data_IF_058669189562
#
_entry.id   IF_058669189562
#
_cell.length_a   1.000
_cell.length_b   1.000
_cell.length_c   1.000
_cell.angle_alpha   90.00
_cell.angle_beta   90.00
_cell.angle_gamma   90.00
#
_symmetry.space_group_name_H-M   'P 1'
#
loop_
_entity.id
_entity.type
_entity.pdbx_description
1 polymer ?
#
# COMPACT_ATOMS: atom_id res chain seq x y z
N UNK A 1 26.32 13.39 1.71
CA UNK A 1 25.69 13.46 1.08
C UNK A 1 24.30 13.76 1.62
N UNK A 2 23.53 14.77 1.97
CA UNK A 2 22.50 15.01 2.38
C UNK A 2 21.83 14.80 0.99
N UNK A 3 20.21 13.40 1.51
CA UNK A 3 19.41 13.34 1.06
C UNK A 3 18.33 14.12 0.79
N UNK A 4 17.43 14.66 -0.13
CA UNK A 4 16.31 15.18 0.20
C UNK A 4 15.18 15.09 -0.70
N UNK A 5 14.14 14.21 0.06
CA UNK A 5 12.75 13.65 -0.44
C UNK A 5 11.97 14.49 -1.35
N UNK A 6 11.16 14.37 -1.91
CA UNK A 6 10.03 14.44 -2.86
C UNK A 6 9.47 14.81 -1.17
N UNK A 7 8.59 16.15 -0.98
CA UNK A 7 7.92 16.13 0.44
C UNK A 7 6.67 16.33 0.21
N UNK A 8 5.77 15.51 1.33
CA UNK A 8 4.84 15.41 0.74
C UNK A 8 3.84 15.89 2.19
N UNK A 9 2.87 16.30 1.77
CA UNK A 9 1.98 16.89 2.46
C UNK A 9 0.77 16.41 3.69
N UNK A 10 1.29 15.46 4.54
CA UNK A 10 0.49 14.83 5.78
C UNK A 10 -0.42 15.31 6.16
N UNK A 11 -0.60 16.65 6.35
CA UNK A 11 -1.63 17.07 6.92
C UNK A 11 -2.80 17.05 5.25
N UNK A 12 -2.61 17.54 4.23
CA UNK A 12 -3.43 17.23 3.29
C UNK A 12 -4.19 15.65 3.29
N UNK A 13 -2.93 14.85 3.34
CA UNK A 13 -3.21 13.36 3.18
C UNK A 13 -4.36 12.89 4.18
N UNK A 14 -3.96 13.46 6.14
CA UNK A 14 -5.09 13.34 6.70
C UNK A 14 -6.71 13.80 6.62
N UNK A 15 -6.72 15.24 5.94
CA UNK A 15 -7.89 16.09 6.14
C UNK A 15 -8.92 15.31 4.58
N UNK A 16 -8.04 15.05 3.60
CA UNK A 16 -8.51 14.45 2.61
C UNK A 16 -9.01 13.09 2.64
N UNK A 17 -8.53 12.09 4.04
CA UNK A 17 -9.14 11.08 4.06
C UNK A 17 -10.12 10.73 5.08
N UNK A 18 -10.69 11.75 5.29
CA UNK A 18 -12.00 12.13 6.40
C UNK A 18 -13.17 11.65 5.78
N UNK A 19 -13.60 12.06 4.48
CA UNK A 19 -14.68 11.64 3.40
C UNK A 19 -14.69 10.14 3.37
N UNK A 20 -15.94 9.97 4.90
CA UNK A 20 -16.28 9.07 5.27
C UNK A 20 -17.35 7.95 4.23
N UNK A 21 -16.79 7.12 4.23
CA UNK A 21 -17.39 5.85 3.64
C UNK A 21 -17.67 5.02 5.07
N UNK A 22 -18.75 4.80 5.51
CA UNK A 22 -19.14 3.63 6.52
C UNK A 22 -19.38 2.45 5.96
N UNK A 23 -18.55 1.95 6.49
CA UNK A 23 -18.35 0.66 6.56
C UNK A 23 -19.31 -0.42 7.94
N UNK A 24 -20.18 -1.07 7.36
CA UNK A 24 -21.21 -1.83 7.91
C UNK A 24 -20.54 -2.78 8.51
N UNK A 25 -20.73 -2.88 10.47
CA UNK A 25 -20.01 -4.01 10.81
C UNK A 25 -20.68 -5.55 10.93
N UNK A 26 -20.97 -5.21 9.62
CA UNK A 26 -21.62 -7.31 10.04
C UNK A 26 -21.64 -7.95 8.61
N UNK A 27 -20.12 -9.12 9.01
CA UNK A 27 -19.17 -10.01 7.94
C UNK A 27 -18.42 -8.95 7.40
N UNK A 28 -17.34 -8.45 8.09
CA UNK A 28 -16.58 -8.07 7.83
C UNK A 28 -15.15 -8.65 6.95
N UNK A 29 -14.99 -8.46 6.01
CA UNK A 29 -14.11 -9.01 5.27
C UNK A 29 -13.06 -8.65 4.86
N UNK A 30 -11.84 -8.90 5.51
CA UNK A 30 -10.72 -8.43 5.41
C UNK A 30 -10.18 -7.73 3.98
N UNK A 31 -10.00 -6.38 3.64
CA UNK A 31 -9.69 -6.01 2.78
C UNK A 31 -8.19 -5.47 1.86
N UNK A 32 -7.48 -5.69 1.40
CA UNK A 32 -6.22 -5.05 0.84
C UNK A 32 -6.90 -4.65 -0.50
N UNK A 33 -5.79 -2.85 -0.42
CA UNK A 33 -6.02 -2.36 -1.08
C UNK A 33 -4.32 -1.78 -1.50
N UNK A 34 -4.32 -1.68 -3.00
CA UNK A 34 -3.09 -1.03 -3.74
C UNK A 34 -3.11 -0.05 -4.58
N UNK A 35 -2.65 0.95 -4.39
CA UNK A 35 -2.41 2.44 -5.39
C UNK A 35 -1.08 2.70 -5.99
N UNK A 36 -1.60 2.35 -7.66
CA UNK A 36 -0.32 3.11 -8.23
C UNK A 36 -1.13 2.91 -9.57
N UNK A 37 -0.14 3.37 -10.67
CA UNK A 37 -0.35 3.37 -12.43
C UNK A 37 -0.50 2.44 -12.54
N UNK A 38 -1.09 1.39 -13.55
CA UNK A 38 -1.52 0.11 -14.25
C UNK A 38 -0.80 0.06 -15.14
N UNK A 39 0.63 -0.50 -14.57
CA UNK A 39 1.76 -0.85 -15.62
C UNK A 39 2.26 -2.09 -15.30
N UNK A 40 2.84 -3.25 -15.65
CA UNK A 40 3.26 -4.24 -15.58
C UNK A 40 4.46 -4.25 -14.40
N UNK A 41 5.04 -3.38 -14.10
CA UNK A 41 5.97 -2.43 -12.90
C UNK A 41 5.26 -2.81 -11.86
N UNK A 42 4.34 -2.55 -11.22
CA UNK A 42 3.25 -2.72 -10.51
C UNK A 42 2.91 -4.25 -9.81
N UNK A 43 2.78 -5.35 -10.58
CA UNK A 43 2.47 -6.32 -10.29
C UNK A 43 1.35 -6.91 -10.24
N UNK A 44 0.35 -5.60 -10.63
CA UNK A 44 -1.19 -6.16 -10.41
C UNK A 44 -1.72 -7.40 -10.80
N UNK A 45 -0.89 -8.32 -12.07
CA UNK A 45 -1.42 -9.41 -12.41
C UNK A 45 -0.75 -10.86 -11.24
N UNK A 46 0.20 -10.54 -10.65
CA UNK A 46 0.70 -11.55 -9.65
C UNK A 46 -0.01 -11.28 -8.79
N UNK A 47 -0.42 -9.74 -7.96
CA UNK A 47 -1.45 -9.80 -7.18
C UNK A 47 -2.84 -10.54 -6.88
N UNK A 48 -3.26 -10.40 -8.23
CA UNK A 48 -4.58 -11.28 -8.69
C UNK A 48 -4.54 -12.58 -8.64
N UNK A 49 -3.38 -13.34 -9.23
CA UNK A 49 -3.41 -14.47 -9.52
C UNK A 49 -3.08 -15.03 -7.32
N UNK A 50 -2.51 -14.44 -6.58
CA UNK A 50 -2.37 -14.78 -5.48
C UNK A 50 -3.98 -14.44 -4.98
N UNK A 51 -4.39 -13.35 -5.09
CA UNK A 51 -5.88 -13.06 -4.28
C UNK A 51 -6.35 -14.35 -4.93
N UNK A 52 -6.49 -15.13 -5.98
CA UNK A 52 -7.31 -16.02 -6.71
C UNK A 52 -7.10 -17.53 -5.97
N UNK A 53 -5.83 -17.75 -5.78
CA UNK A 53 -4.89 -18.62 -4.72
C UNK A 53 -5.75 -18.66 -3.78
N UNK A 54 -5.54 -17.80 -3.13
CA UNK A 54 -5.84 -17.83 -1.53
C UNK A 54 -7.42 -18.14 -1.40
N UNK A 55 -7.93 -17.39 -2.63
CA UNK A 55 -9.53 -17.71 -2.72
C UNK A 55 -10.08 -19.57 -2.81
N UNK A 56 -8.98 -19.61 -3.61
CA UNK A 56 -9.24 -21.18 -3.64
C UNK A 56 -8.98 -22.14 -2.65
N UNK A 57 -8.03 -21.72 -1.59
CA UNK A 57 -7.89 -22.14 -0.43
C UNK A 57 -8.97 -21.58 0.61
N UNK A 58 -10.19 -21.09 0.54
CA UNK A 58 -11.31 -20.87 1.21
C UNK A 58 -10.62 -19.30 2.29
N UNK A 59 -9.71 -18.38 1.84
CA UNK A 59 -9.52 -17.51 2.61
C UNK A 59 -10.40 -16.07 1.75
N UNK A 60 -11.49 -16.10 2.59
CA UNK A 60 -12.02 -15.07 2.27
C UNK A 60 -11.68 -13.88 2.35
N UNK A 61 -11.71 -13.15 1.47
CA UNK A 61 -10.82 -11.44 1.93
C UNK A 61 -11.25 -10.86 0.42
N UNK A 62 -10.89 -9.33 0.31
CA UNK A 62 -11.45 -8.48 -1.02
C UNK A 62 -10.08 -8.20 -1.63
N UNK A 63 -9.97 -7.31 -2.58
CA UNK A 63 -8.55 -6.56 -2.70
C UNK A 63 -9.32 -5.28 -3.77
N UNK A 64 -8.75 -4.37 -3.34
CA UNK A 64 -9.12 -3.08 -4.24
C UNK A 64 -7.86 -2.59 -4.91
N UNK A 65 -7.89 -2.50 -6.66
CA UNK A 65 -6.69 -1.86 -6.87
C UNK A 65 -6.96 -0.24 -7.51
N UNK A 66 -6.11 0.76 -7.03
CA UNK A 66 -6.77 2.00 -7.99
C UNK A 66 -5.47 2.64 -8.40
N UNK A 67 -6.03 3.46 -9.60
CA UNK A 67 -5.34 4.16 -10.63
C UNK A 67 -5.74 3.40 -12.00
N UNK A 68 -5.21 4.34 -12.75
CA UNK A 68 -4.87 3.81 -14.24
C UNK A 68 -4.25 3.74 -15.11
N UNK A 69 -3.83 3.56 -16.32
CA UNK A 69 -2.32 3.45 -16.90
C UNK A 69 -2.65 2.38 -18.20
N UNK A 70 -1.86 1.91 -18.98
CA UNK A 70 -1.63 1.54 -20.44
C UNK A 70 -2.19 -0.47 -20.04
N UNK A 71 -1.70 -0.95 -19.04
CA UNK A 71 -2.39 -1.88 -18.66
C UNK A 71 -3.25 -2.32 -18.05
N UNK A 72 -4.14 -1.81 -18.04
CA UNK A 72 -5.04 -1.66 -17.15
C UNK A 72 -6.52 -2.71 -18.08
N UNK A 73 -6.89 -2.33 -19.05
CA UNK A 73 -7.66 -3.29 -19.86
C UNK A 73 -7.17 -5.17 -19.87
N UNK A 74 -5.95 -5.29 -19.94
CA UNK A 74 -5.28 -6.48 -19.45
C UNK A 74 -5.33 -7.13 -17.65
N UNK A 75 -5.59 -6.34 -17.07
CA UNK A 75 -5.25 -6.72 -15.64
C UNK A 75 -6.92 -7.09 -15.45
N UNK A 76 -8.07 -5.97 -16.09
CA UNK A 76 -8.76 -6.40 -15.66
C UNK A 76 -9.88 -7.20 -16.46
N UNK A 77 -9.28 -7.84 -17.62
CA UNK A 77 -9.53 -9.13 -18.25
C UNK A 77 -8.96 -10.38 -17.15
N UNK A 78 -7.52 -10.30 -17.03
CA UNK A 78 -7.11 -11.04 -16.10
C UNK A 78 -8.25 -11.27 -14.99
N UNK A 79 -8.48 -10.45 -13.93
CA UNK A 79 -9.52 -10.24 -12.96
C UNK A 79 -10.52 -11.02 -13.95
N UNK A 80 -11.11 -11.09 -14.74
CA UNK A 80 -12.03 -11.60 -14.79
C UNK A 80 -12.03 -13.11 -15.76
N UNK A 81 -10.97 -13.89 -15.93
CA UNK A 81 -10.31 -14.71 -16.66
C UNK A 81 -10.23 -15.81 -14.97
N UNK A 82 -9.48 -15.22 -14.13
CA UNK A 82 -9.98 -15.43 -12.79
C UNK A 82 -10.91 -15.67 -11.76
N UNK A 83 -12.34 -15.42 -12.71
CA UNK A 83 -13.29 -15.45 -11.38
C UNK A 83 -13.42 -14.52 -10.72
N UNK A 84 -12.26 -13.48 -10.91
CA UNK A 84 -12.67 -12.27 -9.07
C UNK A 84 -12.72 -11.16 -8.86
N UNK A 85 -14.32 -11.56 -10.28
CA UNK A 85 -14.80 -10.24 -10.28
C UNK A 85 -15.98 -9.57 -9.37
N UNK A 86 -16.38 -10.48 -8.04
CA UNK A 86 -17.16 -10.45 -7.13
C UNK A 86 -16.10 -9.72 -5.75
N UNK A 87 -14.75 -10.13 -5.63
CA UNK A 87 -14.18 -9.98 -4.91
C UNK A 87 -12.85 -9.26 -4.92
N UNK A 88 -12.63 -8.92 -6.50
CA UNK A 88 -11.20 -7.58 -7.12
C UNK A 88 -12.35 -6.60 -7.13
N UNK A 89 -12.01 -5.33 -7.12
CA UNK A 89 -12.11 -4.19 -7.70
C UNK A 89 -11.14 -3.63 -8.28
N UNK A 90 -11.28 -2.94 -9.45
CA UNK A 90 -10.51 -1.86 -9.78
C UNK A 90 -11.20 -0.83 -9.95
N UNK A 91 -10.70 0.12 -9.29
CA UNK A 91 -11.68 1.47 -9.37
C UNK A 91 -11.07 2.93 -10.09
N UNK A 92 -10.29 2.45 -10.96
CA UNK A 92 -9.65 3.59 -12.02
C UNK A 92 -8.73 4.93 -11.32
N UNK A 93 -8.55 5.92 -11.85
CA UNK A 93 -7.56 6.61 -11.59
C UNK A 93 -9.07 7.29 -10.27
N UNK A 94 -8.66 8.02 -9.49
CA UNK A 94 -8.77 9.02 -8.93
C UNK A 94 -8.01 9.94 -8.11
N UNK A 95 -8.32 11.14 -8.04
CA UNK A 95 -7.44 12.27 -6.92
C UNK A 95 -7.19 12.19 -5.57
N UNK A 96 -7.86 11.30 -5.52
CA UNK A 96 -8.44 11.44 -3.73
C UNK A 96 -8.12 9.70 -3.28
N UNK A 97 -7.06 8.65 -3.14
CA UNK A 97 -7.27 7.54 -3.09
C UNK A 97 -7.75 7.20 -1.77
N UNK A 98 -7.28 8.54 -0.44
CA UNK A 98 -6.76 8.30 0.48
C UNK A 98 -7.94 7.44 1.22
N UNK A 99 -9.67 7.90 1.46
CA UNK A 99 -10.62 7.37 1.49
C UNK A 99 -10.59 5.61 1.68
N UNK A 100 -10.13 5.28 0.57
CA UNK A 100 -10.20 3.62 0.01
C UNK A 100 -8.67 2.77 0.94
N UNK A 101 -7.85 3.81 1.21
CA UNK A 101 -6.68 3.23 1.95
C UNK A 101 -7.18 2.98 3.18
N UNK A 102 -7.57 4.41 3.72
CA UNK A 102 -8.11 4.45 5.18
C UNK A 102 -9.21 3.28 5.93
N UNK A 103 -9.65 2.69 4.55
CA UNK A 103 -11.38 2.05 5.36
C UNK A 103 -10.61 0.54 4.77
N UNK A 104 -9.60 0.44 3.92
CA UNK A 104 -9.11 -0.97 3.93
C UNK A 104 -8.02 -1.06 5.29
N UNK A 105 -7.64 -2.80 5.44
CA UNK A 105 -7.27 -3.30 6.79
C UNK A 105 -5.94 -3.26 6.34
N UNK A 106 -5.57 -3.43 4.89
CA UNK A 106 -4.48 -3.65 4.63
C UNK A 106 -4.26 -2.97 3.16
N UNK A 107 -2.64 -2.37 3.21
CA UNK A 107 -2.12 -1.86 2.64
C UNK A 107 -0.90 -2.95 2.02
N UNK A 108 -0.95 -2.80 0.31
CA UNK A 108 -0.20 -3.87 -0.18
C UNK A 108 0.41 -3.54 -1.68
N UNK A 109 1.77 -3.23 -1.63
CA UNK A 109 2.36 -2.93 -2.61
C UNK A 109 3.46 -4.28 -3.33
N UNK A 110 2.95 -4.25 -4.32
CA UNK A 110 3.46 -5.70 -5.03
C UNK A 110 3.68 -5.37 -6.53
N UNK A 111 4.82 -4.41 -6.14
CA UNK A 111 5.66 -3.97 -7.52
C UNK A 111 7.36 -4.87 -7.74
N UNK A 112 7.15 -5.03 -8.99
CA UNK A 112 8.52 -5.78 -8.94
C UNK A 112 9.72 -5.28 -8.99
N UNK A 113 9.72 -3.92 -9.45
CA UNK A 113 10.45 -2.69 -9.45
C UNK A 113 9.94 -1.26 -8.82
N UNK A 114 10.91 -0.86 -7.92
CA UNK A 114 10.43 1.03 -7.51
C UNK A 114 11.99 1.54 -7.79
N UNK A 115 11.69 2.93 -7.92
CA UNK A 115 12.45 4.11 -7.57
C UNK A 115 12.36 3.88 -5.92
N UNK A 116 11.69 4.92 -5.89
CA UNK A 116 11.43 5.17 -4.55
C UNK A 116 9.46 5.25 -4.58
N UNK A 117 9.03 4.23 -4.11
CA UNK A 117 7.80 3.93 -4.07
C UNK A 117 6.62 4.86 -2.88
N UNK A 118 6.80 6.37 -3.33
CA UNK A 118 5.80 7.64 -2.82
C UNK A 118 4.45 7.06 -1.99
N UNK A 119 4.13 5.98 -2.73
CA UNK A 119 2.34 5.51 -1.62
C UNK A 119 2.46 5.00 -0.84
N UNK A 120 3.56 4.22 -0.53
CA UNK A 120 4.07 3.83 1.04
C UNK A 120 4.11 4.58 1.82
N UNK A 121 4.52 6.42 1.90
CA UNK A 121 4.13 7.23 2.65
C UNK A 121 2.51 7.92 3.37
N UNK A 122 1.61 7.45 1.95
CA UNK A 122 0.55 7.40 1.85
C UNK A 122 0.12 6.35 3.40
N UNK A 123 0.26 5.10 3.20
CA UNK A 123 -0.14 4.36 3.76
C UNK A 123 0.65 4.04 5.34
N UNK A 124 1.81 4.96 5.57
CA UNK A 124 2.46 5.07 6.69
C UNK A 124 1.51 6.10 7.35
N UNK A 125 1.43 7.61 6.66
CA UNK A 125 0.40 8.67 7.31
C UNK A 125 -0.55 8.14 7.72
N UNK A 126 -1.46 7.05 6.84
CA UNK A 126 -2.67 6.32 7.00
C UNK A 126 -2.61 5.47 8.43
N UNK A 127 -1.97 5.41 8.80
CA UNK A 127 -1.30 4.14 9.63
C UNK A 127 -1.82 2.58 9.51
N UNK A 128 -1.85 2.34 8.33
CA UNK A 128 -2.00 0.77 7.53
C UNK A 128 -0.67 0.36 7.64
N UNK A 129 -1.81 -0.72 8.06
CA UNK A 129 -0.84 -2.31 8.36
C UNK A 129 -0.09 -2.57 6.22
N UNK A 130 0.69 -2.50 6.72
CA UNK A 130 1.69 -2.56 5.49
C UNK A 130 1.87 -4.14 4.84
N UNK A 131 1.83 -4.54 3.70
CA UNK A 131 2.93 -5.57 3.38
C UNK A 131 3.70 -5.33 2.09
N UNK A 132 4.80 -5.81 2.13
CA UNK A 132 5.65 -4.48 1.00
C UNK A 132 6.38 -5.91 -0.16
N UNK A 133 6.82 -5.95 -1.17
CA UNK A 133 7.49 -6.55 -1.77
C UNK A 133 8.67 -5.59 -1.84
N UNK A 134 10.32 -6.68 -1.24
CA UNK A 134 11.06 -5.84 -1.31
C UNK A 134 12.14 -5.95 -2.54
N UNK A 135 11.65 -4.07 -2.51
CA UNK A 135 12.29 -3.60 -3.58
C UNK A 135 12.70 -2.05 -3.50
N UNK A 136 13.69 -1.21 -4.32
CA UNK A 136 14.53 -0.38 -3.91
C UNK A 136 13.66 0.75 -3.48
N UNK A 137 14.22 1.44 -2.25
CA UNK A 137 13.26 2.21 -1.06
C UNK A 137 12.73 1.58 -0.12
N UNK A 138 12.26 0.34 0.00
CA UNK A 138 11.18 -0.38 0.39
C UNK A 138 11.74 -0.45 2.31
N UNK A 139 12.98 -0.71 2.03
CA UNK A 139 13.32 -1.38 3.08
C UNK A 139 14.17 -0.11 4.18
N UNK A 140 14.11 1.27 3.34
CA UNK A 140 14.17 2.73 3.69
C UNK A 140 12.97 3.38 4.31
N UNK A 141 12.08 3.13 3.36
CA UNK A 141 10.80 3.47 4.28
C UNK A 141 9.83 2.56 5.22
N UNK A 142 10.12 1.63 5.57
CA UNK A 142 9.71 0.77 6.21
C UNK A 142 10.55 0.59 7.72
N UNK A 143 11.51 1.35 7.72
CA UNK A 143 12.49 1.55 8.57
C UNK A 143 13.44 0.03 9.33
N UNK A 144 13.61 -0.92 7.98
CA UNK A 144 14.01 -2.25 7.66
C UNK A 144 13.11 -3.16 8.26
N UNK A 145 11.94 -2.87 8.07
CA UNK A 145 10.22 -4.30 8.55
C UNK A 145 9.44 -3.38 9.81
N UNK A 146 10.26 -2.41 10.14
CA UNK A 146 9.42 -1.59 11.53
C UNK A 146 8.37 -1.38 11.63
N UNK A 147 7.92 -1.09 10.19
CA UNK A 147 6.56 -0.24 10.02
C UNK A 147 5.49 -0.89 9.39
N UNK A 148 6.53 -2.16 9.11
CA UNK A 148 5.32 -3.65 7.99
C UNK A 148 6.09 -4.44 8.05
N UNK A 149 5.23 -5.09 7.40
CA UNK A 149 5.52 -6.52 6.58
C UNK A 149 6.43 -6.50 5.16
N UNK A 150 7.82 -6.48 4.83
CA UNK A 150 8.68 -6.89 3.88
C UNK A 150 8.80 -8.14 3.58
N UNK A 151 8.65 -8.59 2.52
CA UNK A 151 8.15 -9.83 1.80
C UNK A 151 9.57 -10.09 0.21
N UNK A 152 9.62 -11.19 0.39
CA UNK A 152 10.12 -11.65 -0.85
C UNK A 152 9.72 -10.76 -2.23
N UNK A 153 10.61 -10.32 -3.05
CA UNK A 153 10.13 -9.68 -4.30
C UNK A 153 9.70 -10.83 -4.96
N UNK A 154 8.52 -11.49 -5.15
CA UNK A 154 8.03 -13.21 -5.62
C UNK A 154 6.52 -12.82 -5.69
N UNK A 155 5.96 -13.73 -6.38
CA UNK A 155 4.66 -14.08 -6.16
C UNK A 155 4.10 -14.57 -5.11
N UNK A 156 5.22 -15.82 -4.74
CA UNK A 156 5.24 -16.52 -3.39
C UNK A 156 5.29 -15.61 -2.01
N UNK A 157 6.58 -14.89 -2.22
CA UNK A 157 6.24 -13.91 -1.09
C UNK A 157 4.89 -12.28 -0.75
N UNK A 158 4.07 -12.84 -1.96
CA UNK A 158 3.05 -12.25 -1.65
C UNK A 158 1.87 -12.78 -1.17
N UNK A 159 2.22 -14.43 -1.72
CA UNK A 159 1.05 -14.98 -0.94
C UNK A 159 1.22 -15.24 0.35
N UNK A 160 2.48 -15.39 0.89
CA UNK A 160 2.61 -15.78 2.21
C UNK A 160 2.40 -14.64 3.14
N UNK A 161 3.06 -13.11 2.49
CA UNK A 161 2.73 -11.98 3.18
C UNK A 161 0.92 -11.88 3.95
N UNK A 162 -0.11 -12.28 2.61
CA UNK A 162 -1.25 -12.06 2.47
C UNK A 162 -1.60 -13.19 3.06
N UNK A 163 -1.47 -14.42 3.38
CA UNK A 163 -1.87 -15.43 4.14
C UNK A 163 -1.57 -15.30 5.68
N UNK A 164 -0.09 -14.76 5.82
CA UNK A 164 -0.27 -14.27 7.08
C UNK A 164 -1.13 -13.16 7.77
N UNK A 165 -1.48 -12.41 6.87
CA UNK A 165 -2.66 -10.93 7.18
C UNK A 165 -3.70 -11.86 7.59
N UNK A 166 -4.17 -12.77 7.00
CA UNK A 166 -5.54 -13.30 7.03
C UNK A 166 -5.61 -14.60 8.21
N UNK A 167 -4.61 -15.43 8.62
CA UNK A 167 -4.46 -15.72 9.50
C UNK A 167 -3.60 -15.73 10.82
N UNK A 168 -2.86 -14.55 10.95
CA UNK A 168 -2.36 -14.29 12.17
C UNK A 168 -2.37 -12.99 11.95
N UNK A 169 -3.96 -12.28 12.05
CA UNK A 169 -3.85 -11.08 11.69
C UNK A 169 -3.05 -10.02 13.46
N UNK A 170 -3.26 -10.95 14.36
CA UNK A 170 -2.40 -10.30 15.76
C UNK A 170 -1.01 -9.94 15.20
N UNK A 171 -0.42 -10.70 14.24
CA UNK A 171 1.21 -9.97 14.38
C UNK A 171 1.32 -9.10 13.42
N UNK A 172 0.07 -8.11 13.04
CA UNK A 172 0.11 -6.50 12.30
C UNK A 172 0.03 -5.79 13.66
N UNK A 173 -0.50 -6.28 14.87
CA UNK A 173 -0.72 -5.27 16.26
C UNK A 173 0.72 -4.30 16.32
N UNK A 174 1.60 -5.04 15.88
CA UNK A 174 3.02 -4.62 16.33
C UNK A 174 3.47 -3.51 15.45
N UNK A 175 3.35 -3.42 14.33
CA UNK A 175 3.50 -2.37 13.15
C UNK A 175 2.15 -1.17 13.71
N UNK A 176 0.99 -1.57 13.56
CA UNK A 176 0.09 -0.24 14.17
C UNK A 176 0.19 0.40 15.60
N UNK A 177 1.16 -0.56 16.76
CA UNK A 177 1.72 0.65 18.01
C UNK A 177 3.18 0.60 17.82
N UNK A 178 3.55 0.43 16.17
CA UNK A 178 5.18 1.19 15.81
C UNK A 178 4.70 2.38 15.11
N UNK A 179 3.57 2.47 14.47
CA UNK A 179 2.80 3.32 13.70
C UNK A 179 2.45 4.51 14.20
N UNK A 180 2.04 4.53 15.31
CA UNK A 180 0.73 5.02 16.01
C UNK A 180 1.46 6.66 16.75
N UNK A 181 2.75 6.27 17.11
CA UNK A 181 3.77 7.63 17.67
C UNK A 181 4.61 8.24 16.36
N UNK A 182 4.53 7.13 15.12
CA UNK A 182 5.42 7.44 14.39
C UNK A 182 5.05 8.35 13.43
N UNK A 183 6.23 9.75 13.35
CA UNK A 183 6.45 10.76 12.22
C UNK A 183 7.21 11.18 11.20
N UNK A 184 6.73 11.05 10.25
CA UNK A 184 7.29 10.69 8.95
C UNK A 184 8.50 12.05 8.86
N UNK A 185 9.63 11.43 8.70
CA UNK A 185 10.99 12.78 8.69
C UNK A 185 11.10 12.87 7.40
N UNK A 186 9.90 12.50 6.56
CA UNK A 186 10.15 13.09 4.94
C UNK A 186 8.50 14.32 4.47
N UNK A 187 8.08 15.03 5.81
CA UNK A 187 7.35 15.45 5.71
C UNK A 187 7.91 16.70 4.88
N UNK A 188 6.90 17.65 4.10
CA UNK A 188 7.07 19.18 3.68
C UNK A 188 7.86 20.03 4.65
N UNK A 189 7.94 20.61 5.87
CA UNK A 189 8.41 20.75 7.13
C UNK A 189 9.52 20.62 6.95
N UNK A 190 9.77 19.50 7.47
CA UNK A 190 11.40 18.49 7.51
C UNK A 190 12.18 18.92 6.41
N UNK A 191 11.64 18.62 4.91
CA UNK A 191 12.10 19.04 3.74
C UNK A 191 13.08 20.36 3.57
N UNK A 192 12.24 21.42 3.94
CA UNK A 192 12.09 22.61 3.91
C UNK A 192 13.06 22.95 4.74
N UNK A 193 12.91 22.89 5.73
CA UNK A 193 14.38 23.08 7.30
C UNK A 193 16.02 22.34 6.39
N UNK A 194 15.72 21.23 6.21
CA UNK A 194 16.85 20.48 5.56
C UNK A 194 17.70 21.84 4.22
N UNK A 195 16.86 22.15 3.67
CA UNK A 195 17.25 23.07 2.70
C UNK A 195 17.45 24.46 3.06
N UNK A 196 16.83 24.81 4.14
CA UNK A 196 17.63 25.82 4.58
C UNK A 196 18.69 25.67 5.08
N UNK A 197 19.31 25.05 6.45
CA UNK A 197 19.92 25.13 6.73
C UNK A 197 21.24 24.47 5.61
N UNK A 198 21.30 23.98 4.54
CA UNK A 198 22.31 23.97 3.65
C UNK A 198 22.71 25.51 3.15
N UNK A 199 21.51 26.07 2.68
CA UNK A 199 21.81 27.40 2.29
C UNK A 199 22.27 28.34 3.19
N UNK A 200 22.07 28.19 4.54
CA UNK A 200 22.92 28.85 5.53
C UNK A 200 24.14 28.53 6.20
N UNK A 201 24.84 27.50 5.26
CA UNK A 201 26.00 26.93 5.57
C UNK A 201 26.83 27.25 3.99
N UNK A 202 26.28 27.88 3.38
CA UNK A 202 27.19 28.21 1.90
C UNK A 202 27.35 29.68 2.08
#
# INVERSE_FOLDING_TARGET
IVRIYNPLDTNEILNKSDASTPLSMTNHQPTFVSVGTVFPQKGFDRLLKVHKKLLDEGFKHRIQIIGDGYDFENIKNLKTELGANETAEMLGFTDNPYPSIKAADFYILSSRYEGFPTVLFEAITLKKNIIATDVSGVQEMLENGKLGLIVENSEEGIYEGMKKALTEPEFFEQYQENLKDYEMPFNLENSVNKIMEIIDYI
#
